data_IF_424798953446
#
_entry.id   IF_424798953446
#
_cell.length_a   1.000
_cell.length_b   1.000
_cell.length_c   1.000
_cell.angle_alpha   90.00
_cell.angle_beta   90.00
_cell.angle_gamma   90.00
#
_symmetry.space_group_name_H-M   'P 1'
#
loop_
_entity.id
_entity.type
_entity.pdbx_description
1 polymer ?
#
# COMPACT_ATOMS: atom_id res chain seq x y z
N UNK A 1 36.60 19.40 -9.60
CA UNK A 1 36.41 18.24 -9.65
C UNK A 1 36.01 18.08 -11.20
N UNK A 2 36.52 17.54 -11.70
CA UNK A 2 35.81 16.82 -12.75
C UNK A 2 35.90 15.09 -13.32
N UNK A 3 34.50 14.43 -13.33
CA UNK A 3 34.23 13.03 -12.79
C UNK A 3 34.31 12.92 -14.76
N UNK A 4 34.55 11.49 -14.82
CA UNK A 4 34.18 10.72 -16.56
C UNK A 4 33.27 9.63 -16.23
N UNK A 5 32.09 9.56 -17.05
CA UNK A 5 31.10 8.55 -17.29
C UNK A 5 31.59 7.85 -18.45
N UNK A 6 31.28 6.65 -17.09
CA UNK A 6 31.87 5.29 -18.03
C UNK A 6 31.69 3.94 -17.60
N UNK A 7 30.53 3.52 -18.23
CA UNK A 7 29.90 2.27 -18.00
C UNK A 7 28.04 2.42 -17.70
N UNK A 8 28.15 3.65 -17.08
CA UNK A 8 27.10 3.86 -15.97
C UNK A 8 27.66 3.87 -15.13
N UNK A 9 28.91 4.80 -14.93
CA UNK A 9 29.19 5.07 -13.22
C UNK A 9 29.99 6.06 -13.75
N UNK A 10 30.26 6.99 -12.67
CA UNK A 10 30.76 8.29 -12.85
C UNK A 10 32.08 8.39 -11.91
N UNK A 11 33.57 8.45 -12.80
CA UNK A 11 34.77 8.36 -11.72
C UNK A 11 34.88 9.63 -11.36
N UNK A 12 35.17 9.84 -10.40
CA UNK A 12 35.48 10.87 -9.74
C UNK A 12 36.98 10.64 -8.88
N UNK A 13 38.53 11.65 -9.87
CA UNK A 13 39.54 11.35 -9.39
C UNK A 13 40.08 12.21 -7.93
N UNK A 14 41.26 11.66 -7.43
CA UNK A 14 41.78 12.80 -7.01
C UNK A 14 41.88 12.20 -5.11
N UNK A 15 41.09 13.75 -4.01
CA UNK A 15 40.87 13.24 -3.16
C UNK A 15 39.01 13.24 -2.75
N UNK A 16 38.86 12.81 -4.00
CA UNK A 16 37.33 12.13 -3.89
C UNK A 16 36.64 11.32 -2.93
N UNK A 17 37.70 10.13 -2.66
CA UNK A 17 36.90 9.62 -1.45
C UNK A 17 36.55 10.22 -0.35
N UNK A 18 37.59 11.12 0.43
CA UNK A 18 37.84 11.97 1.42
C UNK A 18 36.49 13.02 1.92
N UNK A 19 36.91 13.49 0.50
CA UNK A 19 35.63 14.43 0.12
C UNK A 19 34.56 14.03 0.54
N UNK A 20 33.82 13.26 -0.23
CA UNK A 20 32.63 13.06 -0.44
C UNK A 20 32.11 11.80 0.29
N UNK A 21 33.15 10.23 0.36
CA UNK A 21 32.49 8.66 0.83
C UNK A 21 33.17 9.07 2.51
N UNK A 22 34.36 9.16 2.72
CA UNK A 22 34.29 9.27 4.06
C UNK A 22 33.77 10.35 4.94
N UNK A 23 33.11 11.30 4.44
CA UNK A 23 32.26 12.79 4.79
C UNK A 23 31.18 12.51 4.89
N UNK A 24 30.09 12.00 3.79
CA UNK A 24 29.10 12.09 4.05
C UNK A 24 28.46 10.57 2.88
N UNK A 25 28.75 9.61 2.80
CA UNK A 25 28.48 8.25 2.33
C UNK A 25 28.07 8.48 1.19
N UNK A 26 28.95 9.36 -0.37
CA UNK A 26 28.49 8.83 -1.44
C UNK A 26 29.40 7.52 -1.74
N UNK A 27 29.03 7.06 -3.23
CA UNK A 27 29.49 6.43 -4.08
C UNK A 27 29.92 4.91 -3.44
N UNK A 28 31.17 4.46 -3.98
CA UNK A 28 32.11 3.10 -3.65
C UNK A 28 33.66 3.68 -4.26
N UNK A 29 34.54 3.28 -3.20
CA UNK A 29 35.73 3.44 -3.41
C UNK A 29 36.49 2.42 -4.02
N UNK A 30 36.80 2.99 -4.73
CA UNK A 30 37.54 2.03 -6.37
C UNK A 30 39.50 1.69 -5.80
N UNK A 31 39.80 2.28 -4.55
CA UNK A 31 40.86 2.05 -3.93
C UNK A 31 41.94 2.65 -4.01
N UNK A 32 42.74 3.34 -3.29
CA UNK A 32 42.81 4.72 -3.41
C UNK A 32 42.59 5.94 -2.84
N UNK A 33 42.14 6.81 -3.26
CA UNK A 33 41.60 8.20 -3.16
C UNK A 33 40.17 8.35 -4.09
N UNK A 34 40.19 7.37 -5.22
CA UNK A 34 39.51 7.77 -6.16
C UNK A 34 37.89 7.21 -5.83
N UNK A 35 37.17 7.85 -5.91
CA UNK A 35 35.44 7.59 -6.06
C UNK A 35 34.62 7.26 -7.06
N UNK A 36 33.93 5.79 -7.05
CA UNK A 36 32.79 5.66 -8.34
C UNK A 36 31.45 6.15 -7.62
N UNK A 37 30.55 7.07 -8.02
CA UNK A 37 29.30 7.80 -7.85
C UNK A 37 28.54 7.22 -8.85
N UNK A 38 27.31 7.27 -8.76
CA UNK A 38 25.68 6.77 -9.86
C UNK A 38 25.34 7.93 -10.30
N UNK A 39 25.09 8.13 -12.05
CA UNK A 39 24.83 9.38 -12.06
C UNK A 39 23.82 10.55 -11.07
N UNK A 40 23.50 9.65 -10.67
CA UNK A 40 22.35 10.59 -9.32
C UNK A 40 22.73 11.47 -8.29
N UNK A 41 24.05 10.35 -7.37
CA UNK A 41 24.94 10.97 -6.70
C UNK A 41 25.70 11.96 -7.48
N UNK A 42 26.32 11.64 -8.74
CA UNK A 42 27.15 12.71 -9.06
C UNK A 42 26.40 14.45 -9.68
N UNK A 43 24.70 13.78 -10.07
CA UNK A 43 24.02 15.07 -10.14
C UNK A 43 23.28 16.12 -8.84
N UNK A 44 23.88 15.11 -7.56
CA UNK A 44 23.23 15.82 -6.61
C UNK A 44 24.49 16.59 -6.09
N UNK A 45 25.68 16.05 -6.55
CA UNK A 45 27.04 16.91 -6.64
C UNK A 45 27.18 18.41 -7.23
N UNK A 46 26.96 17.89 -8.32
CA UNK A 46 26.70 19.04 -9.31
C UNK A 46 25.67 20.02 -9.29
N UNK A 47 24.15 19.61 -8.32
CA UNK A 47 23.39 20.73 -7.67
C UNK A 47 24.34 21.39 -6.80
N UNK A 48 24.91 21.18 -6.15
CA UNK A 48 25.46 21.67 -4.68
C UNK A 48 26.98 22.40 -5.26
N UNK A 49 27.27 22.57 -6.42
CA UNK A 49 28.60 23.20 -6.78
C UNK A 49 29.83 22.06 -6.32
N UNK A 50 29.64 20.98 -5.49
CA UNK A 50 30.97 20.48 -5.23
C UNK A 50 31.37 19.64 -5.95
N UNK A 51 31.83 19.56 -7.14
CA UNK A 51 32.61 19.20 -8.31
C UNK A 51 31.61 20.14 -9.56
N UNK A 52 32.92 19.89 -10.72
CA UNK A 52 32.80 21.16 -11.46
C UNK A 52 32.22 20.74 -13.10
N UNK A 53 32.14 19.22 -13.17
CA UNK A 53 31.51 18.88 -14.43
C UNK A 53 31.61 17.11 -14.61
N UNK A 54 30.56 16.62 -15.26
CA UNK A 54 31.24 15.41 -15.80
C UNK A 54 31.42 15.06 -17.18
N UNK A 55 32.91 14.81 -17.62
CA UNK A 55 33.16 15.02 -19.35
C UNK A 55 32.68 16.57 -19.91
N UNK A 56 32.76 17.48 -19.07
CA UNK A 56 32.18 18.82 -19.45
C UNK A 56 30.68 18.95 -19.08
N UNK A 57 30.17 18.18 -18.81
CA UNK A 57 28.42 17.80 -19.14
C UNK A 57 28.08 18.94 -17.48
N UNK A 58 27.50 19.62 -17.36
CA UNK A 58 26.84 20.11 -15.99
C UNK A 58 25.50 19.63 -15.48
N UNK A 59 24.85 19.90 -14.61
CA UNK A 59 23.40 19.62 -13.96
C UNK A 59 22.85 18.60 -14.72
N UNK A 60 22.44 20.19 -15.53
CA UNK A 60 21.16 20.01 -16.87
C UNK A 60 21.58 18.62 -18.09
N UNK A 61 22.62 18.78 -18.69
CA UNK A 61 23.20 17.51 -19.85
C UNK A 61 23.86 16.23 -19.17
N UNK A 62 24.16 16.26 -17.88
CA UNK A 62 23.98 15.13 -16.97
C UNK A 62 22.53 14.26 -16.76
N UNK A 63 21.68 15.44 -16.64
CA UNK A 63 20.46 14.39 -16.09
C UNK A 63 19.42 14.04 -17.58
N UNK A 64 19.84 14.87 -18.33
CA UNK A 64 19.47 14.38 -19.98
C UNK A 64 20.19 13.49 -20.86
N UNK A 65 21.26 13.33 -20.35
CA UNK A 65 22.30 12.11 -20.96
C UNK A 65 21.57 10.53 -20.39
N UNK A 66 21.90 10.61 -19.21
CA UNK A 66 21.23 9.28 -18.02
C UNK A 66 20.17 8.57 -17.76
N UNK A 67 18.97 10.12 -17.90
CA UNK A 67 17.21 9.97 -17.59
C UNK A 67 17.52 9.92 -16.57
N UNK A 68 17.80 10.25 -14.81
CA UNK A 68 17.83 10.19 -14.03
C UNK A 68 17.40 11.37 -13.32
N UNK A 69 16.48 11.93 -14.04
CA UNK A 69 15.80 13.11 -13.46
C UNK A 69 14.90 12.46 -12.16
N UNK A 70 14.26 11.56 -12.23
CA UNK A 70 12.79 11.50 -11.08
C UNK A 70 14.00 10.77 -9.63
N UNK A 71 15.04 10.00 -10.00
CA UNK A 71 15.55 10.04 -8.69
C UNK A 71 16.64 11.00 -8.33
N UNK A 72 17.14 11.79 -8.86
CA UNK A 72 17.33 13.23 -8.61
C UNK A 72 16.47 14.10 -7.66
N UNK A 73 15.28 13.98 -8.07
CA UNK A 73 14.41 14.28 -7.11
C UNK A 73 14.21 14.22 -6.30
N UNK A 74 13.92 12.55 -5.82
CA UNK A 74 13.80 11.80 -4.88
C UNK A 74 15.12 12.02 -3.98
N UNK A 75 16.33 11.47 -4.34
CA UNK A 75 17.45 11.60 -3.43
C UNK A 75 18.16 13.06 -3.01
N UNK A 76 18.00 13.67 -4.09
CA UNK A 76 17.55 15.29 -3.82
C UNK A 76 17.03 15.84 -2.31
N UNK A 77 15.41 15.26 -2.30
CA UNK A 77 14.79 15.74 -1.24
C UNK A 77 15.22 14.88 0.04
N UNK A 78 15.77 13.06 -0.16
CA UNK A 78 15.75 12.50 1.07
C UNK A 78 17.04 13.21 1.43
N UNK A 79 18.41 13.74 0.66
CA UNK A 79 19.35 14.24 1.07
C UNK A 79 19.31 15.56 2.13
N UNK A 80 18.32 16.43 1.78
CA UNK A 80 17.74 17.66 2.11
C UNK A 80 17.40 17.50 3.54
N UNK A 81 16.57 16.32 3.74
CA UNK A 81 16.20 16.28 4.94
C UNK A 81 17.24 15.22 5.93
N UNK A 82 18.29 15.46 5.41
CA UNK A 82 19.69 14.93 6.17
C UNK A 82 19.62 13.53 5.98
N UNK A 83 19.11 12.64 5.12
CA UNK A 83 19.22 11.08 5.58
C UNK A 83 20.40 11.18 4.66
N UNK A 84 21.28 9.74 4.95
CA UNK A 84 22.07 9.04 4.40
C UNK A 84 21.11 7.97 3.42
N UNK A 85 21.76 7.70 2.23
CA UNK A 85 21.17 7.09 0.96
C UNK A 85 22.07 6.45 0.07
N UNK A 86 22.34 5.11 -0.49
CA UNK A 86 22.87 4.63 -1.53
C UNK A 86 21.83 4.31 -2.62
N UNK A 87 22.43 4.14 -3.88
CA UNK A 87 21.75 3.85 -5.31
C UNK A 87 21.34 2.41 -4.75
N UNK A 88 19.96 1.66 -4.62
CA UNK A 88 20.32 0.16 -4.80
C UNK A 88 21.02 -1.30 -5.67
N UNK A 89 22.27 -0.92 -5.87
CA UNK A 89 23.19 -1.49 -6.89
C UNK A 89 24.35 -2.20 -6.68
N UNK A 90 24.22 -3.75 -7.30
CA UNK A 90 25.39 -4.38 -6.95
C UNK A 90 26.41 -3.74 -6.46
N UNK A 91 27.38 -4.25 -5.67
CA UNK A 91 28.78 -3.45 -5.29
C UNK A 91 28.59 -2.08 -4.77
N UNK A 92 27.46 -1.71 -4.20
CA UNK A 92 27.19 -0.04 -3.39
C UNK A 92 27.55 -0.59 -2.04
N UNK A 93 28.16 0.93 -1.33
CA UNK A 93 27.92 0.47 0.11
C UNK A 93 26.58 0.09 0.61
N UNK A 94 26.45 -0.57 1.69
CA UNK A 94 25.18 -0.73 2.51
C UNK A 94 24.24 -1.50 1.79
N UNK A 95 24.63 -2.14 0.45
CA UNK A 95 23.67 -2.50 -0.14
C UNK A 95 23.95 -3.95 -0.51
N UNK A 96 23.38 -5.24 0.49
CA UNK A 96 23.96 -6.77 0.07
C UNK A 96 22.23 -7.21 -0.41
N UNK A 97 21.28 -6.58 -0.93
CA UNK A 97 20.67 -7.04 -1.83
C UNK A 97 19.51 -5.51 -2.54
N UNK A 98 19.79 -5.62 -3.76
CA UNK A 98 19.48 -4.63 -4.84
C UNK A 98 18.10 -4.44 -5.31
N UNK A 99 17.03 -5.85 -5.21
CA UNK A 99 15.96 -6.04 -5.60
C UNK A 99 14.95 -5.18 -5.36
N UNK A 100 13.99 -4.49 -6.29
CA UNK A 100 12.93 -3.82 -5.83
C UNK A 100 13.13 -2.68 -5.44
N UNK A 101 14.06 -1.99 -4.63
CA UNK A 101 14.35 -0.61 -4.57
C UNK A 101 15.30 0.01 -5.84
N UNK A 102 15.04 1.37 -5.73
CA UNK A 102 16.08 2.59 -6.34
C UNK A 102 17.30 2.79 -5.61
N UNK A 103 16.69 3.22 -4.02
CA UNK A 103 17.76 3.58 -3.13
C UNK A 103 17.51 2.48 -1.64
N UNK A 104 18.14 2.50 -1.12
CA UNK A 104 18.53 2.38 0.38
C UNK A 104 18.80 3.71 1.07
N UNK A 105 17.72 3.79 2.08
CA UNK A 105 18.01 4.74 2.70
C UNK A 105 18.34 4.62 4.28
N UNK A 106 19.45 4.97 5.14
CA UNK A 106 19.83 4.76 6.08
C UNK A 106 18.94 5.73 7.76
N UNK A 107 19.22 5.38 8.82
CA UNK A 107 18.73 5.56 9.37
C UNK A 107 19.22 7.14 10.00
N UNK A 108 18.35 8.28 10.46
CA UNK A 108 19.61 9.33 10.91
C UNK A 108 19.95 9.38 11.31
N UNK A 109 21.33 10.03 11.21
CA UNK A 109 22.80 9.71 11.54
C UNK A 109 23.33 8.56 11.45
N UNK A 110 22.86 7.83 10.89
CA UNK A 110 24.01 6.27 10.28
C UNK A 110 24.09 6.74 8.96
N UNK A 111 25.06 5.74 8.58
CA UNK A 111 25.27 5.42 6.86
C UNK A 111 25.56 4.17 6.28
N UNK A 112 25.57 3.76 5.13
CA UNK A 112 25.86 2.72 4.72
C UNK A 112 27.36 1.61 5.15
N UNK A 113 27.71 2.21 6.12
CA UNK A 113 28.78 1.08 7.07
C UNK A 113 27.97 0.54 8.01
N UNK A 114 27.01 1.08 8.47
CA UNK A 114 26.26 0.63 9.79
C UNK A 114 25.52 -0.80 9.76
N UNK A 115 25.13 -0.95 8.99
CA UNK A 115 24.01 -2.36 8.56
C UNK A 115 22.74 -1.87 8.44
N UNK A 116 22.41 -1.14 9.10
CA UNK A 116 21.07 -0.61 9.03
C UNK A 116 19.84 -0.08 7.78
N UNK A 117 19.29 -0.49 7.10
CA UNK A 117 18.35 -0.06 6.52
C UNK A 117 16.83 0.53 6.49
N UNK A 118 16.87 1.83 6.88
CA UNK A 118 14.84 2.72 6.87
C UNK A 118 14.28 2.34 6.30
N UNK A 119 14.36 2.58 4.72
CA UNK A 119 13.38 2.74 4.15
C UNK A 119 14.26 2.36 2.50
N UNK A 120 13.89 1.22 1.98
CA UNK A 120 14.13 0.80 0.71
C UNK A 120 13.09 1.41 -0.33
N UNK A 121 13.81 2.51 -0.72
CA UNK A 121 12.40 3.37 -1.78
C UNK A 121 12.74 2.84 -3.08
N UNK A 122 11.52 2.86 -3.86
CA UNK A 122 11.09 2.81 -5.65
C UNK A 122 10.70 3.94 -5.45
N UNK A 123 11.35 4.79 -6.87
CA UNK A 123 10.51 5.85 -7.53
C UNK A 123 10.21 5.59 -9.18
N UNK A 124 8.75 6.36 -9.02
CA UNK A 124 7.94 6.19 -9.40
C UNK A 124 7.36 7.34 -10.07
N UNK A 125 7.05 8.05 -11.16
CA UNK A 125 6.38 8.82 -12.15
C UNK A 125 5.07 8.67 -11.63
N UNK A 126 4.59 9.84 -11.65
CA UNK A 126 3.04 9.94 -12.00
C UNK A 126 1.98 9.19 -12.86
N UNK A 127 2.81 8.86 -14.31
CA UNK A 127 2.28 8.09 -15.35
C UNK A 127 2.26 6.58 -15.73
N UNK A 128 3.69 6.20 -14.74
CA UNK A 128 4.06 4.79 -14.59
C UNK A 128 3.41 4.16 -13.79
N UNK A 129 2.55 3.06 -14.48
CA UNK A 129 2.19 1.65 -14.04
C UNK A 129 3.03 0.86 -12.99
N UNK A 130 1.91 0.46 -12.02
CA UNK A 130 2.30 0.48 -10.24
C UNK A 130 2.14 -1.43 -10.61
N UNK A 131 2.80 -2.29 -10.78
CA UNK A 131 2.38 -3.43 -10.61
C UNK A 131 2.10 -4.16 -8.97
N UNK A 132 1.35 -4.44 -8.27
CA UNK A 132 1.23 -4.80 -7.31
C UNK A 132 2.26 -5.74 -6.45
N UNK A 133 2.56 -7.01 -7.49
CA UNK A 133 4.02 -7.72 -7.11
C UNK A 133 5.18 -7.07 -7.01
N UNK A 134 5.20 -5.09 -7.25
CA UNK A 134 6.76 -4.40 -6.83
C UNK A 134 6.43 -3.45 -5.48
N UNK A 135 5.56 -3.59 -5.20
CA UNK A 135 4.84 -3.42 -3.45
C UNK A 135 5.42 -4.40 -2.51
N UNK A 136 5.09 -3.99 -1.38
CA UNK A 136 5.52 -4.74 0.08
C UNK A 136 6.64 -4.41 0.41
N UNK A 137 7.07 -4.09 1.74
CA UNK A 137 8.29 -3.83 2.37
C UNK A 137 9.34 -3.38 1.29
N UNK A 138 8.27 -1.99 0.96
CA UNK A 138 8.93 -0.99 0.31
C UNK A 138 8.39 0.78 0.04
N UNK A 139 9.11 1.74 0.36
CA UNK A 139 8.74 2.97 0.37
C UNK A 139 8.51 3.85 -0.98
N UNK A 140 7.22 3.32 -1.25
CA UNK A 140 6.91 4.15 -2.67
C UNK A 140 7.52 5.72 -3.02
N UNK A 141 7.96 5.87 -3.65
CA UNK A 141 8.40 7.30 -3.73
C UNK A 141 7.63 8.11 -5.20
N UNK A 142 6.54 8.74 -5.27
CA UNK A 142 5.86 9.14 -6.13
C UNK A 142 6.21 10.25 -6.84
N UNK A 143 6.55 11.10 -7.83
CA UNK A 143 6.97 12.28 -8.36
C UNK A 143 6.07 12.78 -9.24
N UNK A 144 5.16 13.48 -9.48
CA UNK A 144 4.42 14.15 -10.32
C UNK A 144 4.93 15.14 -11.20
N UNK A 145 3.75 15.03 -12.35
CA UNK A 145 4.26 16.29 -13.47
C UNK A 145 5.51 17.91 -13.15
N UNK A 146 4.47 18.32 -11.53
CA UNK A 146 5.14 19.83 -11.22
C UNK A 146 6.55 19.14 -10.64
N UNK A 147 7.02 18.06 -10.47
CA UNK A 147 7.85 17.45 -9.48
C UNK A 147 7.66 17.71 -8.27
N UNK A 148 6.27 17.34 -7.80
CA UNK A 148 5.96 17.69 -5.97
C UNK A 148 6.20 15.54 -5.67
N UNK A 149 6.55 15.54 -4.37
CA UNK A 149 7.38 14.82 -3.84
C UNK A 149 6.24 13.83 -2.86
N UNK A 150 5.50 12.65 -3.38
CA UNK A 150 4.43 11.74 -2.14
C UNK A 150 5.41 10.40 -1.98
N UNK A 151 5.37 9.77 -0.68
CA UNK A 151 5.80 9.36 -0.19
C UNK A 151 4.25 8.27 0.26
N UNK A 152 4.58 6.76 0.34
CA UNK A 152 3.72 5.91 0.63
C UNK A 152 4.53 4.81 1.39
N UNK A 153 3.92 4.62 2.51
CA UNK A 153 4.74 3.49 3.25
C UNK A 153 3.82 2.08 2.21
N UNK A 154 4.62 0.58 1.96
CA UNK A 154 3.73 -0.11 1.52
C UNK A 154 4.06 -1.49 2.73
N UNK A 155 3.16 -2.25 3.21
CA UNK A 155 3.58 -3.24 3.87
C UNK A 155 2.40 -4.52 3.54
N UNK A 156 2.87 -5.80 4.17
CA UNK A 156 2.17 -6.81 3.61
C UNK A 156 1.41 -7.28 5.33
N UNK A 157 0.11 -6.05 5.60
CA UNK A 157 -0.69 -5.84 6.71
C UNK A 157 -2.58 -6.76 6.70
N UNK A 158 -2.48 -7.85 7.14
CA UNK A 158 -4.24 -8.18 7.08
C UNK A 158 -4.76 -7.66 8.52
N UNK A 159 -5.74 -7.32 7.97
CA UNK A 159 -6.46 -6.61 9.32
C UNK A 159 -6.97 -7.98 10.55
N UNK A 160 -6.72 -7.60 11.97
CA UNK A 160 -7.08 -8.79 12.81
C UNK A 160 -8.27 -8.20 13.24
N UNK A 161 -8.82 -8.92 13.95
CA UNK A 161 -9.62 -7.93 15.37
C UNK A 161 -10.54 -8.98 16.71
N UNK A 162 -11.37 -8.47 17.06
CA UNK A 162 -11.72 -8.76 18.53
C UNK A 162 -12.72 -9.71 18.62
N UNK A 163 -14.39 -9.46 17.28
CA UNK A 163 -14.93 -9.71 17.19
C UNK A 163 -15.43 -11.08 17.91
N UNK A 164 -16.35 -12.13 18.53
CA UNK A 164 -16.67 -12.77 19.04
C UNK A 164 -17.83 -13.26 18.23
N UNK A 165 -17.67 -14.22 17.43
CA UNK A 165 -18.79 -15.11 16.20
C UNK A 165 -19.44 -15.87 17.01
N UNK A 166 -21.14 -15.41 17.33
CA UNK A 166 -21.66 -16.37 17.80
C UNK A 166 -23.12 -16.51 16.68
N UNK A 167 -23.43 -16.66 15.85
CA UNK A 167 -24.82 -17.16 15.58
C UNK A 167 -25.67 -17.74 15.71
N UNK A 168 -27.17 -17.13 15.64
CA UNK A 168 -27.94 -18.24 15.39
C UNK A 168 -27.96 -19.01 13.89
N UNK A 169 -28.86 -20.11 14.82
CA UNK A 169 -28.76 -21.55 13.29
C UNK A 169 -30.27 -21.09 12.69
N UNK A 170 -30.61 -21.51 11.28
CA UNK A 170 -32.02 -21.13 10.95
C UNK A 170 -32.32 -20.54 10.88
N UNK A 171 -32.42 -19.61 10.51
CA UNK A 171 -33.59 -18.12 10.64
C UNK A 171 -34.03 -18.20 9.17
N UNK A 172 -35.24 -18.14 9.12
CA UNK A 172 -36.20 -17.59 7.84
C UNK A 172 -35.66 -16.34 6.98
N UNK A 173 -35.59 -16.78 5.96
CA UNK A 173 -34.88 -15.32 4.81
C UNK A 173 -35.11 -15.74 3.79
N UNK A 174 -35.95 -14.43 3.16
CA UNK A 174 -36.74 -14.11 1.82
C UNK A 174 -35.44 -13.30 0.79
N UNK A 175 -34.50 -14.02 -0.24
CA UNK A 175 -33.89 -14.02 -0.84
C UNK A 175 -34.50 -12.82 -2.28
N UNK A 176 -34.01 -11.66 -2.03
CA UNK A 176 -35.01 -10.45 -3.12
C UNK A 176 -33.63 -10.23 -4.46
N UNK A 177 -34.08 -9.32 -5.23
CA UNK A 177 -33.38 -9.46 -6.26
C UNK A 177 -32.02 -8.62 -6.07
N UNK A 178 -31.36 -8.21 -5.23
CA UNK A 178 -30.28 -7.68 -4.49
C UNK A 178 -29.72 -7.61 -3.26
N UNK A 179 -30.63 -8.11 -2.52
CA UNK A 179 -30.50 -8.79 -1.08
C UNK A 179 -31.47 -9.60 0.06
N UNK A 180 -30.68 -9.78 0.81
CA UNK A 180 -31.86 -11.22 1.58
C UNK A 180 -32.60 -10.26 2.78
N UNK A 181 -34.53 -10.22 3.05
CA UNK A 181 -34.61 -10.08 4.38
C UNK A 181 -34.70 -11.08 5.58
N UNK A 182 -34.35 -10.42 6.76
CA UNK A 182 -34.89 -11.47 7.48
C UNK A 182 -36.09 -11.19 8.58
N UNK A 183 -36.96 -11.86 8.98
CA UNK A 183 -38.26 -11.27 9.55
C UNK A 183 -38.24 -11.33 11.19
N UNK A 184 -37.61 -12.23 11.72
CA UNK A 184 -37.80 -12.40 13.35
C UNK A 184 -36.47 -13.12 13.42
N UNK A 185 -35.95 -13.13 14.91
CA UNK A 185 -34.64 -13.31 15.32
C UNK A 185 -33.10 -12.92 14.70
N UNK A 186 -33.86 -11.69 14.75
CA UNK A 186 -32.39 -10.45 14.05
C UNK A 186 -31.92 -10.14 14.80
N UNK A 187 -32.15 -10.32 16.17
CA UNK A 187 -31.56 -9.29 16.91
C UNK A 187 -29.64 -9.24 17.19
N UNK A 188 -29.65 -11.17 17.39
CA UNK A 188 -28.29 -11.66 17.65
C UNK A 188 -27.24 -10.97 16.59
N UNK A 189 -27.86 -11.18 15.06
CA UNK A 189 -27.01 -11.00 13.90
C UNK A 189 -26.88 -9.50 13.59
N UNK A 190 -27.61 -8.53 14.22
CA UNK A 190 -27.85 -6.95 13.86
C UNK A 190 -26.69 -6.98 15.57
N UNK A 191 -27.06 -6.97 16.48
CA UNK A 191 -26.71 -6.98 18.09
C UNK A 191 -25.03 -7.28 18.25
N UNK A 192 -24.91 -8.56 17.68
CA UNK A 192 -23.46 -9.62 18.50
C UNK A 192 -22.57 -9.22 16.72
N UNK A 193 -23.48 -9.30 15.82
CA UNK A 193 -22.34 -9.48 14.46
C UNK A 193 -22.31 -8.61 13.79
N UNK A 194 -23.06 -7.29 13.85
CA UNK A 194 -23.32 -6.26 13.28
C UNK A 194 -24.04 -6.68 11.52
N UNK A 195 -24.25 -7.72 11.27
CA UNK A 195 -24.65 -7.76 10.33
C UNK A 195 -25.54 -6.91 9.51
N UNK A 196 -25.89 -6.57 8.28
CA UNK A 196 -27.32 -6.07 7.75
C UNK A 196 -27.53 -4.95 7.93
N UNK A 197 -28.58 -4.38 7.97
CA UNK A 197 -29.36 -2.99 8.33
C UNK A 197 -30.78 -3.19 8.93
N UNK A 198 -30.87 -2.67 9.73
CA UNK A 198 -32.25 -2.63 10.10
C UNK A 198 -33.43 -2.27 9.28
N UNK A 199 -34.21 -2.35 8.67
CA UNK A 199 -35.10 -2.03 7.63
C UNK A 199 -35.98 -0.60 7.62
N UNK A 200 -36.45 -0.51 8.89
CA UNK A 200 -36.85 0.65 9.80
C UNK A 200 -36.61 2.00 9.66
N UNK A 201 -35.16 1.81 9.45
CA UNK A 201 -33.80 2.66 9.23
C UNK A 201 -32.90 2.74 10.36
N UNK A 202 -31.77 3.42 10.19
CA UNK A 202 -30.37 3.39 10.88
C UNK A 202 -30.66 3.24 12.26
N UNK A 203 -31.61 4.03 12.65
CA UNK A 203 -31.81 4.15 14.32
C UNK A 203 -32.86 3.46 14.89
N UNK A 204 -33.32 2.26 14.13
CA UNK A 204 -34.42 1.76 14.85
C UNK A 204 -33.97 0.71 15.67
N UNK A 205 -34.94 0.75 16.63
CA UNK A 205 -34.66 -0.32 17.41
C UNK A 205 -35.30 -2.14 17.89
N UNK A 206 -35.79 -1.60 16.26
CA UNK A 206 -37.03 -2.78 16.04
C UNK A 206 -36.86 -3.50 14.75
N UNK A 207 -37.38 -4.16 14.01
CA UNK A 207 -37.97 -4.48 12.83
C UNK A 207 -37.03 -5.77 11.83
N UNK A 208 -37.19 -5.83 10.83
CA UNK A 208 -36.63 -7.14 9.88
C UNK A 208 -35.36 -5.90 9.65
N UNK A 209 -34.66 -7.36 9.25
CA UNK A 209 -33.32 -7.11 8.83
C UNK A 209 -32.87 -7.29 7.58
N UNK A 210 -32.03 -6.21 6.86
CA UNK A 210 -32.05 -6.63 5.11
C UNK A 210 -30.06 -6.98 5.22
N UNK A 211 -30.10 -7.53 4.82
CA UNK A 211 -28.43 -8.06 4.30
C UNK A 211 -28.31 -7.86 3.08
N UNK A 212 -27.26 -6.88 2.59
CA UNK A 212 -26.29 -8.25 1.47
C UNK A 212 -26.18 -9.19 1.13
N UNK A 213 -26.03 -9.49 -0.49
CA UNK A 213 -25.92 -10.55 -0.98
C UNK A 213 -24.30 -11.61 0.01
N UNK A 214 -23.98 -10.51 0.05
CA UNK A 214 -22.24 -11.31 0.98
C UNK A 214 -22.74 -11.46 2.33
N UNK A 215 -23.54 -10.96 2.97
CA UNK A 215 -23.82 -10.84 4.46
C UNK A 215 -24.56 -12.66 4.59
N UNK A 216 -25.44 -12.59 3.77
CA UNK A 216 -26.43 -13.63 3.27
C UNK A 216 -25.70 -14.68 2.68
N UNK A 217 -24.88 -14.74 2.03
CA UNK A 217 -24.17 -15.77 1.50
C UNK A 217 -23.24 -16.04 2.32
N UNK A 218 -22.26 -15.20 3.37
CA UNK A 218 -21.63 -16.00 4.36
C UNK A 218 -22.81 -16.59 5.69
N UNK A 219 -24.31 -16.01 5.77
CA UNK A 219 -24.80 -16.11 6.94
C UNK A 219 -25.26 -17.73 6.13
N UNK A 220 -25.53 -17.73 5.46
CA UNK A 220 -26.07 -19.50 4.65
C UNK A 220 -25.16 -20.16 4.82
N UNK A 221 -24.01 -19.92 4.60
CA UNK A 221 -23.00 -21.24 4.83
C UNK A 221 -22.75 -21.28 5.77
N UNK A 222 -23.20 -20.81 6.79
CA UNK A 222 -22.45 -21.20 8.16
C UNK A 222 -24.21 -21.99 8.97
N UNK A 223 -24.77 -22.07 8.30
CA UNK A 223 -26.39 -22.50 8.32
C UNK A 223 -27.05 -21.51 9.55
N UNK A 224 -26.78 -20.09 9.45
CA UNK A 224 -27.46 -19.13 10.45
C UNK A 224 -28.95 -18.67 9.66
N UNK A 225 -28.98 -19.02 8.00
CA UNK A 225 -29.96 -18.66 7.72
C UNK A 225 -30.57 -19.80 6.58
N UNK A 226 -31.78 -20.19 7.03
CA UNK A 226 -32.41 -21.29 6.12
C UNK A 226 -32.89 -20.89 4.53
N UNK A 227 -31.44 -20.52 3.96
CA UNK A 227 -31.39 -20.34 2.11
C UNK A 227 -30.68 -20.95 1.74
N UNK A 228 -30.27 -21.62 0.42
CA UNK A 228 -29.63 -22.47 -0.21
C UNK A 228 -27.97 -21.39 -0.13
N UNK A 229 -27.19 -21.63 0.34
CA UNK A 229 -26.35 -20.33 -0.08
C UNK A 229 -25.50 -20.13 -1.95
N UNK A 230 -26.25 -21.46 -2.51
CA UNK A 230 -25.67 -21.41 -4.05
C UNK A 230 -26.93 -20.88 -4.71
N UNK A 231 -27.77 -20.34 -4.60
CA UNK A 231 -29.09 -19.82 -4.92
C UNK A 231 -28.63 -17.80 -4.81
N UNK A 232 -28.05 -17.93 -3.54
CA UNK A 232 -27.64 -16.43 -2.85
C UNK A 232 -26.08 -16.18 -3.59
N UNK A 233 -25.12 -17.12 -4.04
CA UNK A 233 -24.08 -16.77 -4.81
C UNK A 233 -24.41 -16.58 -6.06
N UNK A 234 -25.38 -17.60 -6.95
CA UNK A 234 -25.59 -17.37 -8.19
C UNK A 234 -26.43 -15.77 -8.34
N UNK A 235 -27.06 -15.58 -7.59
CA UNK A 235 -27.80 -14.10 -7.38
C UNK A 235 -26.66 -13.30 -7.00
N UNK A 236 -25.73 -13.59 -6.32
CA UNK A 236 -24.39 -12.73 -6.54
C UNK A 236 -23.76 -12.08 -7.57
N UNK A 237 -23.32 -13.27 -8.52
CA UNK A 237 -22.83 -13.40 -9.73
C UNK A 237 -23.61 -12.75 -10.96
N UNK A 238 -24.93 -13.12 -10.53
CA UNK A 238 -25.68 -11.95 -11.59
C UNK A 238 -26.02 -10.45 -11.38
N UNK A 239 -25.57 -10.01 -10.29
CA UNK A 239 -25.82 -8.67 -9.89
C UNK A 239 -24.38 -7.78 -10.08
N UNK A 240 -23.37 -8.47 -9.51
CA UNK A 240 -21.82 -7.88 -9.58
C UNK A 240 -21.13 -8.31 -10.38
N UNK A 241 -21.61 -9.41 -11.25
CA UNK A 241 -20.44 -10.47 -11.85
C UNK A 241 -19.12 -10.68 -11.20
N UNK A 242 -17.51 -11.13 -11.75
CA UNK A 242 -16.84 -12.06 -11.61
C UNK A 242 -16.06 -11.15 -10.01
N UNK A 243 -16.74 -9.70 -9.55
CA UNK A 243 -16.38 -9.14 -8.28
C UNK A 243 -16.87 -9.88 -7.41
N UNK A 244 -18.30 -10.27 -7.07
CA UNK A 244 -19.12 -11.34 -6.75
C UNK A 244 -18.10 -12.10 -5.70
N UNK A 245 -17.47 -13.30 -6.26
CA UNK A 245 -16.99 -13.96 -5.74
C UNK A 245 -15.49 -13.50 -4.74
N UNK A 246 -14.50 -13.08 -5.38
CA UNK A 246 -13.77 -12.44 -4.78
C UNK A 246 -13.97 -11.38 -3.64
N UNK A 247 -15.09 -10.73 -3.41
CA UNK A 247 -15.76 -9.83 -2.49
C UNK A 247 -16.18 -11.18 -1.01
N UNK A 248 -16.99 -12.16 -1.89
CA UNK A 248 -17.50 -13.06 -1.06
C UNK A 248 -16.64 -13.40 0.17
N UNK A 249 -14.85 -14.18 -0.92
CA UNK A 249 -14.02 -14.54 0.04
C UNK A 249 -12.79 -13.59 0.88
N UNK A 250 -13.28 -12.29 0.96
CA UNK A 250 -12.15 -11.18 1.76
C UNK A 250 -13.47 -11.13 2.83
N UNK A 251 -14.85 -10.91 2.25
CA UNK A 251 -16.05 -10.96 3.25
C UNK A 251 -15.25 -12.19 4.37
N UNK A 252 -15.62 -12.88 3.96
CA UNK A 252 -15.23 -14.31 4.35
C UNK A 252 -13.97 -14.27 5.58
N UNK A 253 -13.08 -14.10 4.87
CA UNK A 253 -11.66 -13.91 5.54
C UNK A 253 -11.98 -12.79 6.57
N UNK A 254 -12.25 -11.63 6.41
CA UNK A 254 -12.65 -10.47 7.67
C UNK A 254 -13.11 -11.31 8.65
N UNK A 255 -13.94 -11.70 8.80
CA UNK A 255 -14.90 -12.34 9.28
C UNK A 255 -14.43 -13.66 10.39
N UNK A 256 -13.68 -14.08 9.48
CA UNK A 256 -12.70 -15.56 10.14
C UNK A 256 -11.61 -14.76 11.08
N UNK A 257 -11.16 -13.71 10.60
CA UNK A 257 -10.25 -13.08 11.39
C UNK A 257 -11.02 -11.59 12.50
N UNK A 258 -11.84 -12.23 12.62
CA UNK A 258 -12.44 -11.39 13.87
C UNK A 258 -13.04 -10.16 13.60
N UNK A 259 -13.21 -9.88 12.44
CA UNK A 259 -13.11 -8.64 12.26
C UNK A 259 -14.42 -8.25 11.98
N UNK A 260 -15.24 -7.13 11.36
CA UNK A 260 -16.59 -6.68 11.14
C UNK A 260 -16.37 -5.51 9.93
N UNK A 261 -16.73 -6.77 8.91
CA UNK A 261 -16.73 -5.76 7.61
C UNK A 261 -17.87 -5.28 7.50
N UNK A 262 -18.07 -4.22 6.83
CA UNK A 262 -19.76 -3.59 6.65
C UNK A 262 -19.36 -2.62 4.98
N UNK A 263 -20.65 -2.07 4.27
CA UNK A 263 -20.17 -1.56 3.51
C UNK A 263 -19.34 -0.49 3.34
N UNK A 264 -17.95 -0.51 2.12
CA UNK A 264 -17.29 0.67 2.05
C UNK A 264 -17.78 1.69 1.41
N UNK A 265 -18.87 1.84 0.43
CA UNK A 265 -19.88 2.42 -0.56
C UNK A 265 -19.54 3.77 -0.31
N UNK A 266 -19.57 4.39 1.14
CA UNK A 266 -19.49 5.89 1.51
C UNK A 266 -18.18 6.71 1.29
N UNK A 267 -16.94 5.79 1.23
CA UNK A 267 -15.56 6.11 1.07
C UNK A 267 -15.19 5.40 -0.22
N UNK A 268 -16.08 5.08 -0.91
CA UNK A 268 -15.13 4.22 -2.15
C UNK A 268 -14.29 2.70 -2.05
N UNK A 269 -14.86 2.04 -0.91
CA UNK A 269 -13.56 0.57 -1.04
C UNK A 269 -15.18 -0.21 -0.89
N UNK A 270 -14.60 -1.33 -1.38
CA UNK A 270 -15.48 -2.28 -0.79
C UNK A 270 -16.02 -2.33 0.77
N UNK A 271 -15.40 -2.29 1.16
CA UNK A 271 -15.55 -2.59 2.71
C UNK A 271 -14.97 -1.53 3.72
N UNK A 272 -15.72 -1.02 4.46
CA UNK A 272 -14.96 -0.77 6.22
C UNK A 272 -15.09 -1.72 6.73
N UNK A 273 -13.80 -1.70 7.81
CA UNK A 273 -13.53 -3.24 8.70
C UNK A 273 -13.74 -2.21 10.16
N UNK A 274 -14.01 -2.98 10.80
CA UNK A 274 -13.81 -2.50 12.65
C UNK A 274 -13.29 -3.73 12.74
N UNK A 275 -12.60 -3.33 13.99
CA UNK A 275 -11.01 -4.64 14.29
C UNK A 275 -11.64 -4.73 15.53
N UNK A 276 -12.14 -3.63 16.74
CA UNK A 276 -13.19 -3.95 17.80
C UNK A 276 -14.49 -3.82 17.69
N UNK A 277 -14.65 -5.06 18.26
CA UNK A 277 -15.82 -5.26 18.52
C UNK A 277 -17.22 -5.68 19.55
N UNK A 278 -17.89 -5.23 20.14
CA UNK A 278 -18.34 -6.16 21.23
C UNK A 278 -20.24 -6.04 20.98
N UNK A 279 -20.52 -5.18 20.91
CA UNK A 279 -21.81 -4.55 19.75
C UNK A 279 -21.88 -3.12 19.62
N UNK A 280 -23.25 -3.67 18.72
CA UNK A 280 -23.84 -2.14 18.14
C UNK A 280 -23.51 -0.87 18.66
N UNK A 281 -24.41 -0.87 20.10
CA UNK A 281 -24.57 0.20 21.44
C UNK A 281 -23.11 0.71 21.38
N UNK A 282 -22.01 0.03 21.55
CA UNK A 282 -20.39 0.59 21.72
C UNK A 282 -19.83 0.40 20.58
N UNK A 283 -20.26 0.91 19.28
CA UNK A 283 -19.51 0.78 17.98
C UNK A 283 -18.49 2.12 17.79
N UNK A 284 -17.37 1.52 17.80
CA UNK A 284 -16.41 2.33 17.88
C UNK A 284 -15.96 2.96 16.33
N UNK A 285 -14.98 3.26 15.67
CA UNK A 285 -14.76 4.03 14.29
C UNK A 285 -13.99 2.48 13.62
N UNK A 286 -14.39 2.28 12.41
CA UNK A 286 -13.66 1.16 11.20
C UNK A 286 -12.34 2.21 11.23
N UNK A 287 -11.56 0.93 11.43
CA UNK A 287 -10.25 1.06 11.14
C UNK A 287 -9.94 0.95 9.91
N UNK A 288 -9.56 0.47 8.58
CA UNK A 288 -9.63 -0.20 7.62
C UNK A 288 -10.31 0.37 6.52
N UNK A 289 -10.27 0.99 5.64
CA UNK A 289 -10.75 1.18 4.44
C UNK A 289 -10.30 -0.28 2.83
N UNK A 290 -11.13 -1.31 2.79
CA UNK A 290 -10.40 -2.47 2.23
C UNK A 290 -11.09 -2.41 0.72
N UNK A 291 -10.65 -2.52 -0.31
CA UNK A 291 -10.47 -2.98 -1.74
C UNK A 291 -10.32 -4.27 -2.61
N UNK A 292 -10.93 -4.43 -2.89
CA UNK A 292 -10.25 -6.26 -3.22
C UNK A 292 -10.26 -6.15 -5.09
N UNK A 293 -9.07 -6.51 -5.30
CA UNK A 293 -8.76 -6.30 -6.59
C UNK A 293 -8.25 -7.64 -6.98
N UNK A 294 -7.53 -8.09 -8.10
CA UNK A 294 -6.90 -9.14 -8.61
C UNK A 294 -5.60 -9.30 -8.45
N UNK A 295 -5.02 -10.45 -7.92
CA UNK A 295 -3.72 -10.62 -7.49
C UNK A 295 -2.68 -10.05 -8.66
N UNK A 296 -2.83 -9.74 -10.18
CA UNK A 296 -2.24 -8.89 -10.67
C UNK A 296 -2.71 -8.00 -11.14
N UNK A 297 -2.73 -7.11 -10.08
CA UNK A 297 -2.93 -5.93 -9.85
C UNK A 297 -2.27 -4.65 -10.48
N UNK A 298 -2.55 -3.70 -11.40
CA UNK A 298 -1.74 -2.83 -11.54
C UNK A 298 -2.52 -1.36 -11.33
N UNK A 299 -1.71 -1.06 -10.44
CA UNK A 299 -1.69 0.63 -9.91
C UNK A 299 -1.64 2.03 -10.84
N UNK A 300 -2.33 3.07 -10.91
CA UNK A 300 -2.34 4.09 -11.10
C UNK A 300 -1.35 4.95 -10.02
N UNK A 301 -0.75 5.60 -10.28
CA UNK A 301 -0.16 6.28 -9.01
C UNK A 301 -1.38 7.83 -8.58
N UNK A 302 -1.97 8.12 -9.91
CA UNK A 302 -2.58 8.65 -9.29
C UNK A 302 -4.07 8.35 -8.41
N UNK A 303 -4.64 6.86 -9.24
CA UNK A 303 -5.97 6.63 -8.21
C UNK A 303 -5.50 5.87 -6.51
N UNK A 304 -3.80 5.12 -7.01
CA UNK A 304 -3.56 4.91 -5.20
C UNK A 304 -3.99 6.32 -4.18
N UNK A 305 -2.66 7.24 -4.86
CA UNK A 305 -2.94 8.52 -4.41
C UNK A 305 -4.41 8.91 -3.86
N UNK A 306 -5.04 9.18 -4.62
CA UNK A 306 -7.05 9.26 -4.12
C UNK A 306 -7.32 8.54 -3.39
N UNK A 307 -7.51 7.11 -3.25
CA UNK A 307 -7.46 5.96 -2.34
C UNK A 307 -6.92 6.46 -1.00
N UNK A 308 -5.52 6.45 -0.95
CA UNK A 308 -4.68 6.96 0.50
C UNK A 308 -5.05 8.17 1.35
N UNK A 309 -5.33 8.93 0.17
CA UNK A 309 -5.82 10.38 0.74
C UNK A 309 -7.08 10.30 1.27
N UNK A 310 -8.38 9.55 0.84
CA UNK A 310 -9.62 9.80 1.21
C UNK A 310 -9.32 8.65 2.39
N UNK A 311 -8.56 7.58 2.57
CA UNK A 311 -8.75 6.84 4.37
C UNK A 311 -7.85 7.47 5.69
N UNK A 312 -6.97 8.60 4.51
CA UNK A 312 -5.78 9.46 5.64
C UNK A 312 -7.07 10.91 5.99
N UNK A 313 -7.84 10.90 5.30
CA UNK A 313 -8.58 12.09 5.37
C UNK A 313 -9.93 11.71 6.58
N UNK A 314 -10.61 10.52 6.38
CA UNK A 314 -11.14 10.04 7.34
C UNK A 314 -10.31 9.02 8.40
N UNK A 315 -9.27 9.25 8.54
CA UNK A 315 -8.17 8.73 9.78
C UNK A 315 -8.45 7.32 9.90
N UNK A 316 -8.34 6.46 8.80
CA UNK A 316 -8.49 4.86 8.44
C UNK A 316 -6.74 4.80 7.66
N UNK A 317 -6.77 3.03 7.74
CA UNK A 317 -5.62 2.84 6.74
C UNK A 317 -5.84 2.38 5.62
N UNK A 318 -5.36 2.47 4.36
CA UNK A 318 -6.16 2.00 3.03
C UNK A 318 -5.51 0.22 2.78
N UNK A 319 -6.13 -0.65 2.64
CA UNK A 319 -5.91 -1.66 2.32
C UNK A 319 -6.54 -2.48 1.21
N UNK A 320 -5.46 -3.26 0.65
CA UNK A 320 -5.90 -4.07 -0.30
C UNK A 320 -6.06 -5.24 -0.73
N UNK A 321 -6.73 -6.23 -0.80
CA UNK A 321 -7.10 -7.68 -0.81
C UNK A 321 -7.28 -8.33 -1.97
N UNK A 322 -5.89 -8.40 -1.79
CA UNK A 322 -5.54 -9.67 -3.53
C UNK A 322 -6.10 -11.10 -3.65
N UNK A 323 -7.23 -11.17 -4.18
CA UNK A 323 -7.29 -12.02 -4.84
C UNK A 323 -8.26 -13.17 -5.83
N UNK A 324 -7.99 -13.88 -6.24
CA UNK A 324 -8.71 -14.11 -7.10
C UNK A 324 -9.75 -15.16 -6.79
N UNK A 325 -11.27 -15.90 -7.70
CA UNK A 325 -12.18 -15.67 -6.88
C UNK A 325 -12.53 -17.15 -5.44
N UNK A 326 -11.19 -17.85 -5.85
CA UNK A 326 -10.80 -19.07 -4.60
C UNK A 326 -9.61 -19.33 -4.22
N UNK A 327 -8.89 -17.92 -4.60
CA UNK A 327 -7.16 -17.63 -4.08
C UNK A 327 -7.43 -17.52 -2.73
N UNK A 328 -5.58 -18.02 -2.17
CA UNK A 328 -5.75 -17.25 -0.86
C UNK A 328 -5.53 -15.66 -1.09
N UNK A 329 -5.71 -14.97 -0.14
CA UNK A 329 -5.90 -13.91 0.18
C UNK A 329 -4.64 -13.23 0.65
N UNK A 330 -4.02 -11.82 -0.58
CA UNK A 330 -2.70 -11.26 0.08
C UNK A 330 -3.04 -10.19 -0.09
N UNK A 331 -2.67 -9.58 1.52
CA UNK A 331 -3.18 -8.43 1.84
C UNK A 331 -1.52 -6.90 1.85
N UNK A 332 -2.47 -5.89 1.25
CA UNK A 332 -1.29 -5.21 1.29
C UNK A 332 -1.78 -3.63 1.89
N UNK A 333 -1.18 -2.93 2.73
CA UNK A 333 -1.54 -2.19 3.31
C UNK A 333 -0.43 -0.82 2.61
N UNK A 334 -1.10 0.62 2.32
CA UNK A 334 -0.82 1.71 1.78
C UNK A 334 -1.06 2.90 2.61
N UNK A 335 -0.20 3.18 2.75
CA UNK A 335 -0.33 5.02 4.14
C UNK A 335 0.96 5.54 3.84
N UNK A 336 0.25 7.03 4.03
CA UNK A 336 1.31 8.05 3.62
C UNK A 336 2.77 8.26 4.77
N UNK A 337 4.04 8.05 4.10
CA UNK A 337 4.69 8.46 5.10
C UNK A 337 5.17 10.19 4.82
N UNK A 338 5.89 10.21 5.96
CA UNK A 338 6.58 11.57 6.20
C UNK A 338 8.52 11.44 6.56
N UNK A 339 9.30 10.84 5.42
CA UNK A 339 10.36 10.47 5.85
C UNK A 339 11.34 11.40 6.58
#
# INVERSE_FOLDING_TARGET
MQGRLEDGVVHLPGDARQRFHDSRGYGRPTGGDDLEVAPVEAAHLLSRDDIDGVDGMGLRELLARTGTTLDFVVYKDLRDRGFYLSPAREGWPGVADAAGADFLVYPRGKGPWDGEVEHRVRVVGERESIPVSSLGEVVLAIVDEDGDLTYFDTEGDSPEGTAAEDLPADLDAELLSDRALVWDGVDRLYQRGFFGQRLYGRNADSGPLQLSLLEAAYLARADALAIDEADVVSRGRDVEGDRFDRRLAVYAALREAKTVPKSGFKFGSDFRVYTEFESVDDLSHSEFLVRVVAPDHTFVPRDLSLDVRLAGGVRKRMVFALTDDNGEIDWLSVSRLTP
#
